data_IF_512221121740
#
_entry.id   IF_512221121740
#
_cell.length_a   1.000
_cell.length_b   1.000
_cell.length_c   1.000
_cell.angle_alpha   90.00
_cell.angle_beta   90.00
_cell.angle_gamma   90.00
#
_symmetry.space_group_name_H-M   'P 1'
#
loop_
_entity.id
_entity.type
_entity.pdbx_description
1 polymer ?
#
# COMPACT_ATOMS: atom_id res chain seq x y z
N UNK A 1 -34.37 -1.02 22.08
CA UNK A 1 -33.80 -1.42 21.63
C UNK A 1 -33.15 -0.13 20.58
N UNK A 2 -31.80 -0.53 19.78
CA UNK A 2 -31.12 0.61 19.14
C UNK A 2 -31.79 0.48 17.88
N UNK A 3 -31.99 1.25 16.90
CA UNK A 3 -32.93 1.38 15.39
C UNK A 3 -31.64 0.83 14.19
N UNK A 4 -32.39 0.65 13.49
CA UNK A 4 -31.69 0.36 12.61
C UNK A 4 -30.71 1.38 11.68
N UNK A 5 -29.36 1.18 11.62
CA UNK A 5 -28.07 2.00 10.96
C UNK A 5 -28.01 1.93 9.66
N UNK A 6 -27.67 2.44 8.59
CA UNK A 6 -27.30 2.26 7.22
C UNK A 6 -25.85 3.00 6.75
N UNK A 7 -25.20 1.97 6.19
CA UNK A 7 -23.40 2.70 6.11
C UNK A 7 -23.48 2.19 4.78
N UNK A 8 -22.46 3.21 3.97
CA UNK A 8 -22.47 3.11 2.66
C UNK A 8 -20.92 2.77 2.81
N UNK A 9 -20.05 1.98 2.27
CA UNK A 9 -18.95 1.33 2.79
C UNK A 9 -18.28 1.18 0.89
N UNK A 10 -17.00 2.18 0.77
CA UNK A 10 -16.52 1.70 -0.32
C UNK A 10 -15.27 0.76 -0.01
N UNK A 11 -15.63 -0.45 -1.30
CA UNK A 11 -15.01 -1.72 -1.39
C UNK A 11 -13.82 -1.35 -2.56
N UNK A 12 -12.74 -1.68 -1.96
CA UNK A 12 -11.97 -1.25 -3.00
C UNK A 12 -10.61 -2.85 -2.92
N UNK A 13 -10.83 -3.38 -2.08
CA UNK A 13 -10.51 -4.78 -1.66
C UNK A 13 -8.91 -4.51 -1.19
N UNK A 14 -7.73 -5.45 -0.70
CA UNK A 14 -6.54 -5.06 0.22
C UNK A 14 -5.37 -5.06 -0.60
N UNK A 15 -4.69 -4.30 -0.18
CA UNK A 15 -3.14 -4.18 -0.78
C UNK A 15 -2.22 -4.43 0.26
N UNK A 16 -1.05 -5.39 -0.65
CA UNK A 16 0.39 -5.62 -0.11
C UNK A 16 1.09 -3.81 -0.31
N UNK A 17 2.01 -3.89 0.87
CA UNK A 17 2.91 -2.68 0.94
C UNK A 17 3.90 -3.29 1.86
N UNK A 18 5.09 -2.51 0.54
CA UNK A 18 6.79 -3.33 0.98
C UNK A 18 7.52 -1.73 1.85
N UNK A 19 8.64 -1.59 2.65
CA UNK A 19 9.25 -0.90 2.31
C UNK A 19 10.34 -1.49 1.98
N UNK A 20 11.37 -0.90 1.05
CA UNK A 20 12.36 -1.75 0.51
C UNK A 20 13.72 -1.13 1.39
N UNK A 21 14.47 -1.88 2.33
CA UNK A 21 15.74 -0.87 2.47
C UNK A 21 16.71 -2.32 2.89
N UNK A 22 17.69 -0.87 2.35
CA UNK A 22 19.25 -1.70 1.97
C UNK A 22 19.81 -1.65 3.70
N UNK A 23 19.96 -2.55 4.46
CA UNK A 23 20.73 -2.70 5.90
C UNK A 23 22.21 -2.37 6.31
N UNK A 24 22.88 -2.09 4.91
CA UNK A 24 24.42 -2.01 4.84
C UNK A 24 24.59 -0.44 4.51
N UNK A 25 24.06 -0.11 3.59
CA UNK A 25 23.64 1.42 3.35
C UNK A 25 23.05 2.13 4.12
N UNK A 26 22.22 1.53 5.32
CA UNK A 26 21.39 2.08 5.96
C UNK A 26 20.17 3.40 5.32
N UNK A 27 20.12 3.45 4.05
CA UNK A 27 19.06 3.31 3.21
C UNK A 27 17.65 2.63 2.52
N UNK A 28 16.80 3.59 2.65
CA UNK A 28 15.06 3.28 1.97
C UNK A 28 15.21 3.80 0.51
N UNK A 29 14.52 3.22 -0.19
CA UNK A 29 13.91 3.52 -1.49
C UNK A 29 12.52 3.50 -1.58
N UNK A 30 12.33 4.90 -2.19
CA UNK A 30 10.82 5.46 -2.19
C UNK A 30 10.38 5.49 -3.46
N UNK A 31 9.44 5.68 -3.88
CA UNK A 31 9.05 5.47 -5.10
C UNK A 31 8.19 6.91 -5.27
N UNK A 32 8.13 7.61 -6.85
CA UNK A 32 7.36 8.98 -6.49
C UNK A 32 6.40 8.24 -7.79
N UNK A 33 4.64 8.27 -7.19
CA UNK A 33 3.58 8.53 -8.38
C UNK A 33 2.84 10.01 -8.20
N UNK A 34 1.62 9.76 -8.82
CA UNK A 34 0.72 10.55 -9.03
C UNK A 34 -0.41 10.30 -8.31
N UNK A 35 -0.69 10.68 -7.63
CA UNK A 35 -1.98 10.74 -7.01
C UNK A 35 -2.99 11.56 -7.14
N UNK A 36 -3.94 11.42 -8.21
CA UNK A 36 -5.06 12.51 -8.17
C UNK A 36 -5.72 13.14 -6.87
N UNK A 37 -6.23 11.82 -6.66
CA UNK A 37 -6.76 12.10 -5.02
C UNK A 37 -6.49 13.32 -4.16
N UNK A 38 -5.21 13.52 -3.86
CA UNK A 38 -4.63 14.25 -3.08
C UNK A 38 -4.27 15.38 -3.67
N UNK A 39 -4.47 16.10 -5.32
CA UNK A 39 -4.78 17.25 -6.22
C UNK A 39 -5.22 18.34 -4.83
N UNK A 40 -6.92 18.33 -4.59
CA UNK A 40 -7.52 18.87 -3.85
C UNK A 40 -6.58 19.34 -2.22
N UNK A 41 -5.75 18.32 -1.76
CA UNK A 41 -5.48 18.57 -0.06
C UNK A 41 -4.07 18.17 -0.22
N UNK A 42 -3.24 18.65 -0.95
CA UNK A 42 -2.09 18.51 -0.97
C UNK A 42 -1.02 19.43 -1.69
N UNK A 43 0.22 19.61 -1.12
CA UNK A 43 0.56 21.04 -2.53
C UNK A 43 1.05 20.64 -3.38
N UNK A 44 1.10 19.11 -3.72
CA UNK A 44 1.93 18.47 -4.79
C UNK A 44 0.34 17.15 -5.07
N UNK A 45 0.03 16.87 -6.17
CA UNK A 45 -0.40 15.52 -6.16
C UNK A 45 0.75 14.12 -6.42
N UNK A 46 2.04 14.52 -6.76
CA UNK A 46 2.67 13.90 -6.51
C UNK A 46 3.75 13.25 -5.18
N UNK A 47 3.38 12.28 -4.58
CA UNK A 47 3.81 11.59 -3.60
C UNK A 47 5.11 10.95 -3.32
N UNK A 48 5.82 11.06 -2.19
CA UNK A 48 6.74 9.61 -2.20
C UNK A 48 5.88 8.68 -1.29
N UNK A 49 6.40 7.36 -1.75
CA UNK A 49 5.62 6.67 -1.08
C UNK A 49 6.33 4.97 -1.11
N UNK A 50 5.96 4.14 -0.18
CA UNK A 50 6.29 2.94 -0.45
C UNK A 50 5.51 1.98 -1.84
N UNK A 51 6.94 1.23 -2.52
CA UNK A 51 6.19 -0.04 -2.96
C UNK A 51 5.13 -1.10 -2.61
N UNK A 52 4.09 -0.72 -3.37
CA UNK A 52 2.45 -1.05 -2.77
C UNK A 52 1.55 -0.96 -4.23
N UNK A 53 0.75 -2.63 -3.88
CA UNK A 53 0.17 -3.21 -5.44
C UNK A 53 -1.21 -3.66 -4.64
N UNK A 54 -1.97 -4.29 -5.47
CA UNK A 54 -3.69 -4.67 -4.81
C UNK A 54 -3.28 -5.95 -4.89
N UNK A 55 -3.91 -6.96 -3.80
CA UNK A 55 -3.72 -8.46 -3.60
C UNK A 55 -4.90 -8.75 -4.80
N UNK A 56 -4.45 -9.57 -5.64
CA UNK A 56 -5.07 -10.38 -6.36
C UNK A 56 -5.63 -12.04 -6.22
N UNK A 57 -6.55 -12.31 -6.47
CA UNK A 57 -6.67 -13.65 -5.92
C UNK A 57 -6.03 -14.71 -6.16
N UNK A 58 -6.18 -15.20 -5.26
CA UNK A 58 -4.83 -16.43 -4.76
C UNK A 58 -3.53 -15.86 -4.74
N UNK A 59 -3.35 -15.09 -4.83
CA UNK A 59 -1.74 -14.37 -4.82
C UNK A 59 -1.77 -13.97 -2.59
N UNK A 60 -0.22 -14.21 -2.63
CA UNK A 60 0.02 -13.82 -1.17
C UNK A 60 0.66 -12.48 -0.77
N UNK A 61 0.42 -11.99 0.04
CA UNK A 61 0.99 -10.49 0.65
C UNK A 61 2.18 -10.68 -0.04
N UNK A 62 3.11 -11.61 0.20
CA UNK A 62 4.70 -11.38 0.10
C UNK A 62 5.23 -11.54 -1.68
N UNK A 63 3.94 -12.43 -2.29
CA UNK A 63 4.09 -12.70 -3.71
C UNK A 63 4.02 -11.32 -4.34
N UNK A 64 3.13 -10.28 -3.92
CA UNK A 64 2.51 -9.22 -4.17
C UNK A 64 3.19 -8.12 -4.16
N UNK A 65 3.88 -8.05 -2.90
CA UNK A 65 5.01 -7.19 -2.76
C UNK A 65 6.05 -6.96 -3.17
N UNK A 66 6.89 -8.98 -3.34
CA UNK A 66 7.85 -8.87 -4.46
C UNK A 66 7.99 -8.48 -6.10
N UNK A 67 6.49 -9.27 -6.81
CA UNK A 67 6.31 -8.37 -7.95
C UNK A 67 6.22 -6.79 -8.11
N UNK A 68 5.32 -6.41 -6.92
CA UNK A 68 5.65 -4.60 -7.13
C UNK A 68 6.77 -3.87 -7.24
N UNK A 69 7.95 -4.31 -6.16
CA UNK A 69 9.34 -4.23 -6.06
C UNK A 69 10.28 -3.91 -7.26
N UNK A 70 10.19 -5.53 -8.16
CA UNK A 70 10.78 -5.34 -9.54
C UNK A 70 9.55 -4.39 -10.34
N UNK A 71 8.33 -4.33 -10.34
CA UNK A 71 7.79 -3.52 -11.48
C UNK A 71 7.86 -1.90 -11.17
N UNK A 72 7.84 -0.93 -9.95
CA UNK A 72 7.55 -0.37 -9.49
C UNK A 72 9.44 0.13 -9.40
N UNK A 73 9.67 -0.69 -8.55
CA UNK A 73 11.30 0.14 -8.56
C UNK A 73 12.25 -0.58 -8.85
N UNK A 74 12.96 -1.66 -9.99
CA UNK A 74 13.34 -2.40 -10.73
C UNK A 74 14.05 -3.48 -9.12
N UNK A 75 13.80 -3.84 -8.23
CA UNK A 75 14.30 -3.95 -7.33
C UNK A 75 13.86 -5.61 -6.78
N UNK A 76 15.29 -6.51 -7.16
CA UNK A 76 14.80 -7.99 -6.20
C UNK A 76 14.69 -8.08 -4.71
N UNK A 77 14.05 -8.02 -4.08
CA UNK A 77 13.65 -8.25 -2.81
C UNK A 77 14.68 -9.54 -2.28
N UNK A 78 15.10 -9.47 -1.57
CA UNK A 78 15.81 -10.60 -0.73
C UNK A 78 15.26 -11.15 -0.03
N UNK A 79 15.55 -10.89 1.44
CA UNK A 79 14.79 -11.18 2.96
C UNK A 79 13.23 -10.43 3.40
N UNK A 80 12.44 -11.09 3.48
CA UNK A 80 11.03 -10.32 3.97
C UNK A 80 10.98 -10.67 4.82
N UNK A 81 10.15 -9.43 6.33
CA UNK A 81 9.46 -9.84 7.49
C UNK A 81 8.71 -8.73 7.42
N UNK A 82 7.33 -9.82 8.15
CA UNK A 82 5.92 -9.39 7.75
C UNK A 82 5.95 -8.02 9.65
N UNK A 83 5.38 -6.82 9.12
CA UNK A 83 5.74 -5.67 9.58
C UNK A 83 4.27 -5.71 10.53
N UNK A 84 3.21 -5.32 9.97
CA UNK A 84 1.73 -5.14 10.42
C UNK A 84 0.50 -4.99 9.28
N UNK A 85 -0.54 -5.30 9.51
CA UNK A 85 -1.42 -5.39 9.17
C UNK A 85 -2.10 -4.14 9.73
N UNK A 86 -2.90 -3.34 8.80
CA UNK A 86 -3.46 -2.05 9.42
C UNK A 86 -4.95 -1.87 8.44
N UNK A 87 -5.94 -1.25 9.26
CA UNK A 87 -7.31 -0.92 7.98
C UNK A 87 -6.88 0.42 7.41
N UNK A 88 -7.01 0.99 6.56
CA UNK A 88 -6.74 2.35 5.76
C UNK A 88 -8.08 3.24 6.34
N UNK A 89 -9.09 3.38 6.25
CA UNK A 89 -10.03 3.67 6.62
C UNK A 89 -11.18 2.92 7.26
N UNK A 90 -11.60 2.46 8.71
CA UNK A 90 -11.97 1.61 9.12
C UNK A 90 -14.05 2.10 9.34
N UNK A 91 -13.90 3.40 9.25
CA UNK A 91 -15.29 4.07 8.94
C UNK A 91 -15.99 3.75 7.89
N UNK A 92 -15.44 4.02 6.81
CA UNK A 92 -16.10 3.83 5.46
C UNK A 92 -15.64 2.91 4.35
N UNK A 93 -14.52 2.31 4.55
CA UNK A 93 -13.62 1.42 3.59
C UNK A 93 -13.51 0.11 3.82
N UNK A 94 -13.29 -0.92 3.02
CA UNK A 94 -13.06 -2.07 3.18
C UNK A 94 -12.49 -2.70 2.19
#
# INVERSE_FOLDING_TARGET
MSHEVRREIFERGHAAVLLPFDPVRDEVVLIEQIRIAAYDTSETPWLLEMVAGMIEEGESVEDVARREAIEEAGLIVKRTKPVFKFPGKPGGHQ
#
